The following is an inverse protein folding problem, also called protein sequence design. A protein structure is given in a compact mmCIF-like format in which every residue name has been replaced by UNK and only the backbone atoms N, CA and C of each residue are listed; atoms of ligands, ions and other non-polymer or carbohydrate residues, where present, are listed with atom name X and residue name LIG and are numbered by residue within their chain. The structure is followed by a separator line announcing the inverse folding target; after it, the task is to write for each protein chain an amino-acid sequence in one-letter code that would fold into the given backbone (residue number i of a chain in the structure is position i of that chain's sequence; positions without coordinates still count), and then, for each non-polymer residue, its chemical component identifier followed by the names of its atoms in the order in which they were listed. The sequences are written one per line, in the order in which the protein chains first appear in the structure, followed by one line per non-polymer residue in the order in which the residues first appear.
data_IF_457546501661
#
_entry.id   IF_457546501661
#
_cell.length_a   1.000
_cell.length_b   1.000
_cell.length_c   1.000
_cell.angle_alpha   90.00
_cell.angle_beta   90.00
_cell.angle_gamma   90.00
#
_symmetry.space_group_name_H-M   'P 1'
#
loop_
_entity.id
_entity.type
_entity.pdbx_description
1 polymer ?
#
# COMPACT_ATOMS: atom_id res chain seq x y z
N UNK A 1 -5.24 -36.08 -18.97
CA UNK A 1 -6.08 -35.80 -18.10
C UNK A 1 -5.56 -36.04 -16.45
N UNK A 2 -5.80 -34.61 -16.00
CA UNK A 2 -5.71 -34.37 -14.42
C UNK A 2 -6.22 -33.22 -14.43
N UNK A 3 -7.35 -32.89 -13.75
CA UNK A 3 -8.07 -31.42 -13.75
C UNK A 3 -7.69 -31.63 -12.41
N UNK A 4 -7.80 -30.10 -11.82
CA UNK A 4 -8.46 -29.71 -10.57
C UNK A 4 -7.26 -29.91 -9.07
N UNK A 5 -6.19 -29.51 -9.16
CA UNK A 5 -5.28 -29.10 -7.52
C UNK A 5 -5.13 -27.50 -7.65
N UNK A 6 -5.78 -26.16 -8.40
CA UNK A 6 -5.31 -25.15 -8.32
C UNK A 6 -6.50 -24.68 -7.76
N UNK A 7 -7.26 -25.06 -7.64
CA UNK A 7 -8.76 -23.78 -7.65
C UNK A 7 -9.08 -24.64 -6.11
N UNK A 8 -9.08 -25.28 -5.49
CA UNK A 8 -9.60 -26.03 -4.24
C UNK A 8 -8.35 -25.17 -3.01
N UNK A 9 -7.58 -25.08 -3.43
CA UNK A 9 -6.56 -23.88 -2.29
C UNK A 9 -6.82 -22.91 -2.49
N UNK A 10 -7.33 -22.07 -3.47
CA UNK A 10 -7.65 -20.54 -3.31
C UNK A 10 -9.14 -20.48 -2.76
N UNK A 11 -10.33 -21.38 -3.07
CA UNK A 11 -11.29 -21.17 -2.80
C UNK A 11 -11.48 -21.32 -1.30
N UNK A 12 -10.91 -22.69 -0.58
CA UNK A 12 -10.24 -22.41 0.96
C UNK A 12 -9.81 -21.33 1.15
N UNK A 13 -8.97 -20.40 0.84
CA UNK A 13 -8.36 -19.12 1.09
C UNK A 13 -9.55 -17.99 1.71
N UNK A 14 -10.12 -18.20 0.55
CA UNK A 14 -10.81 -17.10 -0.14
C UNK A 14 -12.19 -17.11 1.34
N UNK A 15 -12.50 -18.16 1.72
CA UNK A 15 -13.57 -18.72 2.46
C UNK A 15 -12.86 -17.91 4.22
N UNK A 16 -11.99 -18.60 4.46
CA UNK A 16 -11.22 -18.29 5.55
C UNK A 16 -11.17 -16.89 5.93
N UNK A 17 -10.57 -16.05 4.64
CA UNK A 17 -10.47 -14.80 4.93
C UNK A 17 -11.91 -14.16 5.06
N UNK A 18 -13.28 -14.20 4.15
CA UNK A 18 -14.37 -13.80 4.46
C UNK A 18 -15.03 -14.12 6.16
N UNK A 19 -14.91 -15.31 6.41
CA UNK A 19 -15.46 -15.78 7.47
C UNK A 19 -14.62 -14.83 8.45
N UNK A 20 -13.62 -14.42 8.94
CA UNK A 20 -12.88 -13.60 9.79
C UNK A 20 -13.28 -12.25 9.36
N UNK A 21 -13.77 -11.69 8.53
CA UNK A 21 -13.79 -10.73 8.00
C UNK A 21 -15.35 -10.15 8.52
N UNK A 22 -15.83 -11.19 8.15
CA UNK A 22 -17.89 -10.82 8.59
C UNK A 22 -17.90 -10.61 10.15
N UNK A 23 -16.65 -11.32 10.84
CA UNK A 23 -16.84 -10.82 12.64
C UNK A 23 -16.72 -10.07 12.85
N UNK A 24 -15.67 -9.17 12.21
CA UNK A 24 -14.42 -8.03 12.28
C UNK A 24 -15.29 -6.95 11.95
N UNK A 25 -15.61 -6.87 10.50
CA UNK A 25 -15.98 -5.46 9.79
C UNK A 25 -17.62 -5.01 10.19
N UNK A 26 -17.66 -4.07 11.08
CA UNK A 26 -18.89 -3.09 11.03
C UNK A 26 -19.68 -2.87 10.00
N UNK A 27 -20.51 -2.86 9.77
CA UNK A 27 -21.64 -1.94 9.04
C UNK A 27 -20.73 -0.69 8.63
N UNK A 28 -20.68 -0.10 7.17
CA UNK A 28 -20.25 0.92 6.75
C UNK A 28 -18.77 1.33 6.87
N UNK A 29 -17.86 0.49 7.40
CA UNK A 29 -15.92 0.66 7.70
C UNK A 29 -15.61 0.41 6.52
N UNK A 30 -16.52 -0.14 5.38
CA UNK A 30 -16.04 -0.55 3.99
C UNK A 30 -16.88 1.03 2.77
N UNK A 31 -17.35 1.40 3.80
CA UNK A 31 -18.16 2.57 2.42
C UNK A 31 -19.39 1.63 2.06
N UNK A 32 -19.67 1.66 0.97
CA UNK A 32 -20.52 0.77 0.25
C UNK A 32 -20.52 -0.50 -0.33
N UNK A 33 -19.25 -0.91 -0.17
CA UNK A 33 -18.60 -2.11 -0.36
C UNK A 33 -19.27 -3.41 0.88
N UNK A 34 -19.60 -4.44 -0.11
CA UNK A 34 -19.81 -5.81 0.75
C UNK A 34 -18.39 -6.39 1.58
N UNK A 35 -18.35 -7.22 2.44
CA UNK A 35 -17.12 -8.23 2.29
C UNK A 35 -16.92 -9.15 1.48
N UNK A 36 -17.95 -9.87 0.65
CA UNK A 36 -17.61 -10.41 -0.49
C UNK A 36 -16.97 -9.63 -1.69
N UNK A 37 -17.25 -8.51 -1.63
CA UNK A 37 -16.72 -7.72 -2.66
C UNK A 37 -15.38 -7.14 -2.86
N UNK A 38 -14.95 -6.85 -0.98
CA UNK A 38 -13.73 -6.67 -0.49
C UNK A 38 -12.42 -7.55 -0.77
N UNK A 39 -13.29 -8.96 -0.28
CA UNK A 39 -12.30 -10.05 -0.34
C UNK A 39 -12.03 -10.63 -2.17
N UNK A 40 -12.85 -10.51 -2.89
CA UNK A 40 -13.33 -10.40 -4.12
C UNK A 40 -11.93 -9.44 -4.97
N UNK A 41 -12.04 -8.16 -4.72
CA UNK A 41 -11.17 -7.33 -5.30
C UNK A 41 -9.72 -7.77 -4.72
N UNK A 42 -9.52 -7.50 -3.13
CA UNK A 42 -8.23 -8.17 -3.18
C UNK A 42 -7.62 -9.67 -3.25
N UNK A 43 -8.28 -11.06 -3.96
CA UNK A 43 -7.88 -11.68 -4.41
C UNK A 43 -7.30 -11.41 -6.24
N UNK A 44 -8.06 -10.70 -6.81
CA UNK A 44 -7.44 -10.03 -7.95
C UNK A 44 -5.84 -9.15 -7.65
N UNK A 45 -5.46 -9.19 -6.61
CA UNK A 45 -4.07 -8.44 -6.65
C UNK A 45 -3.26 -9.22 -7.04
N UNK A 46 -2.48 -8.54 -8.20
CA UNK A 46 -0.88 -9.29 -8.34
C UNK A 46 0.09 -8.75 -8.33
N UNK A 47 0.88 -9.10 -7.22
CA UNK A 47 2.05 -8.32 -7.45
C UNK A 47 3.26 -9.26 -8.01
N UNK A 48 4.63 -8.24 -7.91
CA UNK A 48 5.31 -9.58 -8.37
C UNK A 48 5.98 -10.31 -7.59
N UNK A 49 6.71 -11.32 -7.89
CA UNK A 49 7.93 -12.27 -7.17
C UNK A 49 8.50 -11.31 -6.38
N UNK A 50 8.28 -11.41 -4.55
CA UNK A 50 9.12 -10.33 -3.93
C UNK A 50 9.94 -11.18 -2.78
N UNK A 51 10.86 -10.73 -2.24
CA UNK A 51 11.03 -11.47 -1.18
C UNK A 51 10.59 -10.07 0.21
N UNK A 52 9.28 -11.20 0.76
CA UNK A 52 8.39 -10.76 1.58
C UNK A 52 9.06 -10.37 3.03
N UNK A 53 10.14 -11.14 3.11
CA UNK A 53 10.98 -10.95 4.52
C UNK A 53 10.85 -10.10 5.45
N UNK A 54 10.47 -9.79 6.35
CA UNK A 54 10.10 -8.50 7.46
C UNK A 54 11.39 -8.21 8.18
N UNK A 55 12.32 -7.25 7.94
CA UNK A 55 13.00 -6.81 8.63
C UNK A 55 13.03 -7.06 10.23
N UNK A 56 13.74 -7.19 11.16
CA UNK A 56 13.03 -7.03 12.31
C UNK A 56 13.09 -5.69 13.00
N UNK A 57 13.44 -5.13 12.55
CA UNK A 57 13.08 -3.18 12.97
C UNK A 57 13.22 -2.50 11.30
N UNK A 58 12.54 -1.24 11.93
CA UNK A 58 13.14 -0.16 11.31
C UNK A 58 14.15 0.18 10.76
N UNK A 59 14.66 0.03 9.12
CA UNK A 59 15.81 0.47 8.42
C UNK A 59 16.04 2.26 8.47
N UNK A 60 17.30 2.66 9.38
CA UNK A 60 17.48 4.11 9.09
C UNK A 60 17.50 4.82 7.82
N UNK A 61 18.21 3.90 6.67
CA UNK A 61 18.43 4.52 5.75
C UNK A 61 16.86 5.00 4.45
N UNK A 62 16.08 4.67 5.17
CA UNK A 62 14.84 4.18 4.32
C UNK A 62 14.46 5.99 4.08
N UNK A 63 14.62 7.31 5.09
CA UNK A 63 14.35 8.34 4.43
C UNK A 63 15.33 8.90 3.77
N UNK A 64 16.48 8.98 3.48
CA UNK A 64 17.83 8.53 2.70
C UNK A 64 17.28 8.35 1.18
N UNK A 65 16.92 6.92 1.06
CA UNK A 65 16.71 6.27 -0.40
C UNK A 65 15.44 6.93 -0.66
N UNK A 66 14.45 7.14 0.36
CA UNK A 66 13.28 7.98 -0.45
C UNK A 66 13.65 8.95 -1.12
N UNK A 67 14.29 10.09 0.02
CA UNK A 67 14.56 11.59 -0.91
C UNK A 67 15.49 11.09 -2.28
N UNK A 68 16.25 10.46 -2.08
CA UNK A 68 17.28 9.97 -3.38
C UNK A 68 16.28 9.77 -4.73
N UNK A 69 15.46 8.50 -4.53
CA UNK A 69 14.23 8.37 -5.53
C UNK A 69 13.40 9.56 -5.57
N UNK A 70 13.01 10.15 -4.94
CA UNK A 70 12.35 11.02 -5.13
C UNK A 70 12.44 12.47 -6.07
N UNK A 71 14.34 12.73 -5.73
CA UNK A 71 15.03 13.55 -6.90
C UNK A 71 14.84 12.73 -7.54
N UNK A 72 15.07 11.61 -8.15
CA UNK A 72 15.39 10.94 -9.37
C UNK A 72 13.86 11.06 -10.23
N UNK A 73 12.92 10.76 -9.50
CA UNK A 73 11.41 10.97 -9.94
C UNK A 73 11.18 12.28 -10.23
N UNK A 74 11.44 13.20 -9.60
CA UNK A 74 11.34 14.76 -9.93
C UNK A 74 12.06 15.60 -10.92
N UNK A 75 13.16 15.03 -10.90
CA UNK A 75 14.26 15.53 -12.44
C UNK A 75 13.52 14.23 -13.92
N UNK A 76 13.22 13.57 -13.50
CA UNK A 76 12.73 12.19 -14.94
C UNK A 76 10.98 12.94 -15.57
N UNK A 77 10.36 13.11 -14.17
CA UNK A 77 9.10 14.02 -14.57
C UNK A 77 9.00 15.85 -14.44
N UNK A 78 9.98 15.99 -14.51
CA UNK A 78 10.02 18.11 -14.86
C UNK A 78 9.12 18.33 -15.90
N UNK A 79 8.72 17.22 -16.76
CA UNK A 79 7.77 18.15 -17.55
C UNK A 79 6.29 17.81 -17.37
N UNK A 80 6.15 17.31 -16.49
CA UNK A 80 4.66 17.16 -15.85
C UNK A 80 4.36 17.68 -15.02
N UNK A 81 3.20 18.24 -14.59
CA UNK A 81 2.46 19.05 -13.64
C UNK A 81 2.48 17.92 -12.65
N UNK A 82 3.31 17.88 -11.68
CA UNK A 82 3.93 16.97 -10.19
C UNK A 82 2.75 17.69 -9.08
N UNK A 83 1.48 17.47 -8.82
CA UNK A 83 1.04 18.31 -7.45
C UNK A 83 2.37 17.76 -6.26
N UNK A 84 2.31 16.94 -6.13
CA UNK A 84 2.99 16.12 -5.19
C UNK A 84 3.86 14.99 -5.24
N UNK A 85 5.08 14.49 -4.30
CA UNK A 85 5.69 13.20 -4.58
C UNK A 85 5.93 13.05 -2.97
N UNK A 86 5.18 11.88 -2.33
CA UNK A 86 5.35 11.51 -0.96
C UNK A 86 5.38 10.17 -0.82
N UNK A 87 6.24 9.80 0.58
CA UNK A 87 6.90 8.95 1.18
C UNK A 87 5.56 7.71 1.96
N UNK A 88 5.01 7.17 1.73
CA UNK A 88 3.91 6.22 2.28
C UNK A 88 4.13 5.03 2.35
N UNK A 89 3.02 4.60 2.91
CA UNK A 89 3.39 3.17 3.15
C UNK A 89 4.04 2.77 4.89
N UNK A 90 4.32 1.71 5.09
CA UNK A 90 5.33 1.01 6.91
C UNK A 90 6.74 1.64 6.86
N UNK A 91 7.41 1.91 5.29
CA UNK A 91 8.99 2.22 5.60
C UNK A 91 9.09 3.62 6.01
N UNK A 92 7.62 4.71 5.43
CA UNK A 92 7.36 5.97 6.35
C UNK A 92 7.34 6.47 7.31
N UNK A 93 7.21 5.15 8.35
CA UNK A 93 6.16 5.43 9.54
C UNK A 93 8.12 4.91 10.46
N UNK A 94 8.45 6.19 11.32
CA UNK A 94 9.60 5.52 12.19
C UNK A 94 9.34 3.98 12.90
N UNK A 95 10.53 3.40 13.26
CA UNK A 95 9.94 2.35 14.18
C UNK A 95 9.00 0.89 14.04
N UNK A 96 8.62 0.97 12.38
CA UNK A 96 7.95 0.03 12.10
C UNK A 96 8.73 -0.92 11.40
N UNK A 97 9.05 -2.22 11.98
CA UNK A 97 9.37 -3.55 11.11
C UNK A 97 8.37 -3.68 9.78
N UNK A 98 8.90 -3.70 8.43
CA UNK A 98 8.57 -3.63 7.20
C UNK A 98 9.42 -4.28 6.16
N UNK A 99 8.76 -4.96 4.98
CA UNK A 99 9.37 -5.62 3.95
C UNK A 99 10.79 -4.26 3.23
N UNK A 100 11.87 -4.74 2.82
CA UNK A 100 12.28 -3.34 2.49
C UNK A 100 12.16 -2.86 0.96
N UNK A 101 11.18 -2.49 0.90
CA UNK A 101 9.80 -2.01 0.04
C UNK A 101 9.52 -0.14 0.05
N UNK A 102 9.93 0.64 -0.71
CA UNK A 102 8.95 2.13 -0.59
C UNK A 102 7.93 2.38 -1.00
N UNK A 103 6.90 2.58 -0.40
CA UNK A 103 5.83 2.90 -1.00
C UNK A 103 5.87 4.18 -1.63
N UNK A 104 5.84 4.95 -2.69
CA UNK A 104 6.06 6.43 -3.17
C UNK A 104 4.45 6.79 -3.51
N UNK A 105 4.05 7.63 -3.47
CA UNK A 105 2.98 8.33 -4.11
C UNK A 105 2.96 9.39 -4.61
N UNK A 106 2.86 9.36 -6.53
CA UNK A 106 3.17 10.54 -6.99
C UNK A 106 1.93 11.38 -8.28
N UNK A 107 1.44 12.04 -7.24
CA UNK A 107 0.13 12.78 -7.88
C UNK A 107 0.14 14.05 -8.72
N UNK A 108 -0.68 14.02 -9.92
CA UNK A 108 -0.30 14.75 -10.48
C UNK A 108 -1.92 15.48 -11.17
N UNK A 109 -1.89 16.85 -11.63
CA UNK A 109 -3.03 17.24 -11.89
C UNK A 109 -3.33 17.29 -13.07
N UNK A 110 -2.55 16.79 -14.28
CA UNK A 110 -3.02 16.20 -15.44
C UNK A 110 -3.58 15.14 -15.35
N UNK A 111 -4.66 14.46 -15.31
CA UNK A 111 -4.77 13.28 -16.01
C UNK A 111 -4.28 12.08 -17.27
N UNK A 112 -4.10 13.00 -17.73
CA UNK A 112 -3.28 12.56 -19.09
C UNK A 112 -1.79 12.59 -18.95
N UNK A 113 -1.20 13.09 -17.60
CA UNK A 113 0.57 13.09 -17.41
C UNK A 113 -0.01 12.10 -16.53
N UNK A 114 -0.76 11.09 -15.98
CA UNK A 114 -0.44 9.86 -15.21
C UNK A 114 0.10 8.80 -16.34
N UNK A 115 -1.08 8.95 -17.58
CA UNK A 115 -0.44 7.81 -18.74
C UNK A 115 1.23 8.39 -19.36
N UNK A 116 1.59 9.59 -19.35
CA UNK A 116 2.94 9.76 -20.05
C UNK A 116 3.87 9.21 -18.84
N UNK A 117 3.97 9.50 -17.65
CA UNK A 117 4.57 9.35 -16.45
C UNK A 117 4.43 7.72 -16.48
N UNK A 118 3.67 7.11 -16.90
CA UNK A 118 4.26 5.34 -16.87
C UNK A 118 5.49 5.06 -17.75
N UNK A 119 5.19 5.38 -19.23
CA UNK A 119 6.46 5.43 -20.00
C UNK A 119 7.80 6.08 -19.25
N UNK A 120 7.65 7.52 -18.92
CA UNK A 120 8.92 7.93 -18.16
C UNK A 120 9.57 6.82 -17.29
N UNK A 121 8.94 6.31 -15.65
CA UNK A 121 8.93 5.11 -15.21
C UNK A 121 9.55 4.05 -15.64
N UNK A 122 9.40 3.76 -16.73
CA UNK A 122 9.90 2.62 -17.33
C UNK A 122 11.26 3.08 -17.63
N UNK A 123 11.54 3.66 -18.28
CA UNK A 123 12.78 4.50 -18.57
C UNK A 123 13.65 4.62 -17.09
N UNK A 124 13.09 4.64 -15.98
CA UNK A 124 13.65 4.40 -14.93
C UNK A 124 13.98 3.08 -14.52
N UNK A 125 13.25 2.36 -15.12
CA UNK A 125 13.53 0.48 -14.70
C UNK A 125 12.15 0.33 -14.14
N UNK A 126 11.36 1.15 -13.79
CA UNK A 126 10.01 0.82 -13.13
C UNK A 126 9.08 -0.15 -14.24
N UNK A 127 8.42 -1.28 -14.15
CA UNK A 127 7.44 -2.11 -15.00
C UNK A 127 6.12 -1.83 -14.27
N UNK A 128 5.11 -1.60 -14.79
CA UNK A 128 4.16 -1.27 -15.14
C UNK A 128 2.97 -2.19 -14.54
N UNK A 129 2.18 -2.39 -13.54
CA UNK A 129 1.07 -2.93 -13.15
C UNK A 129 0.08 -2.77 -12.93
N UNK A 130 -0.42 -1.93 -14.24
CA UNK A 130 -1.72 -1.39 -14.04
C UNK A 130 -2.31 -0.60 -13.05
N UNK A 131 -3.67 -0.51 -13.35
CA UNK A 131 -4.25 0.10 -11.83
C UNK A 131 -4.56 -0.53 -11.08
N UNK A 132 -4.37 -0.33 -9.88
CA UNK A 132 -4.58 -1.14 -8.06
C UNK A 132 -6.06 -1.49 -8.25
N UNK A 133 -5.95 -2.60 -8.02
CA UNK A 133 -7.64 -3.52 -7.75
C UNK A 133 -7.97 -2.93 -6.29
N UNK A 134 -6.64 -2.43 -5.32
CA UNK A 134 -7.20 -2.09 -3.84
C UNK A 134 -7.06 -0.33 -3.91
N UNK A 135 -6.62 0.39 -4.52
CA UNK A 135 -6.69 1.58 -4.74
C UNK A 135 -7.32 2.42 -5.46
N UNK A 136 -8.61 2.31 -5.68
CA UNK A 136 -9.10 3.02 -6.53
C UNK A 136 -8.28 4.37 -7.45
N UNK A 137 -8.29 4.39 -8.58
CA UNK A 137 -7.57 5.75 -9.32
C UNK A 137 -6.08 5.70 -9.00
N UNK A 138 -5.46 4.93 -8.88
CA UNK A 138 -4.29 4.52 -8.93
C UNK A 138 -3.40 3.53 -9.44
N UNK A 139 -2.57 3.74 -10.29
CA UNK A 139 -1.75 3.17 -10.94
C UNK A 139 -0.79 2.74 -10.39
N UNK A 140 -0.05 1.00 -10.28
CA UNK A 140 1.67 0.48 -9.50
C UNK A 140 2.58 0.28 -10.42
N UNK A 141 3.85 0.85 -10.63
CA UNK A 141 5.55 0.57 -11.13
C UNK A 141 5.79 0.76 -10.46
N UNK A 142 6.43 -0.77 -10.76
CA UNK A 142 7.49 -1.57 -9.43
C UNK A 142 9.09 -1.29 -9.96
N UNK A 143 9.61 -1.59 -9.50
CA UNK A 143 10.94 -1.34 -9.33
C UNK A 143 11.62 -2.19 -8.20
N UNK A 144 12.22 -3.96 -8.47
CA UNK A 144 12.77 -4.89 -8.12
C UNK A 144 14.03 -4.31 -7.38
N UNK A 145 14.52 -4.75 -6.84
CA UNK A 145 16.19 -4.54 -6.10
C UNK A 145 16.65 -5.90 -6.40
N UNK A 146 18.21 -6.13 -7.32
CA UNK A 146 17.85 -7.94 -7.68
C UNK A 146 18.78 -8.05 -6.40
N UNK A 147 19.20 -9.25 -5.75
CA UNK A 147 19.24 -10.17 -5.32
C UNK A 147 18.80 -9.95 -3.72
N UNK A 148 17.36 -9.19 -3.26
CA UNK A 148 16.81 -9.09 -2.67
C UNK A 148 16.79 -7.83 -1.51
N UNK A 149 17.57 -7.20 -2.89
CA UNK A 149 17.91 -5.50 -2.94
C UNK A 149 16.85 -5.06 -2.66
N UNK A 150 16.61 -3.25 -1.83
CA UNK A 150 15.20 -2.28 -1.99
C UNK A 150 14.86 -2.39 -2.96
N UNK A 151 13.61 -2.40 -2.94
CA UNK A 151 12.70 -2.19 -4.23
C UNK A 151 11.42 -0.85 -4.07
N UNK A 152 11.16 -0.30 -4.91
CA UNK A 152 10.69 0.79 -4.69
C UNK A 152 8.98 0.13 -4.97
N UNK A 153 8.13 1.09 -5.16
CA UNK A 153 6.45 0.82 -5.53
C UNK A 153 6.16 2.09 -5.75
N UNK A 154 5.74 2.80 -7.02
CA UNK A 154 5.65 4.10 -7.20
C UNK A 154 4.04 3.81 -7.69
N UNK A 155 3.06 4.36 -6.94
CA UNK A 155 1.75 4.82 -6.94
C UNK A 155 1.46 6.11 -7.70
N UNK A 156 0.82 6.19 -9.08
CA UNK A 156 0.47 7.00 -10.10
C UNK A 156 -0.86 7.43 -9.54
N UNK A 157 -1.22 8.71 -9.36
CA UNK A 157 -2.82 8.98 -9.08
C UNK A 157 -3.10 10.70 -9.58
N UNK A 158 -4.29 10.74 -9.27
CA UNK A 158 -4.56 12.09 -9.86
C UNK A 158 -4.22 13.12 -8.88
N UNK A 159 -4.09 14.19 -8.42
CA UNK A 159 -4.18 15.36 -7.67
C UNK A 159 -5.53 15.30 -6.99
N UNK A 160 -6.35 15.06 -7.27
CA UNK A 160 -7.89 15.54 -6.97
C UNK A 160 -8.12 14.37 -6.53
N UNK A 161 -7.64 13.26 -6.45
CA UNK A 161 -7.94 11.84 -5.61
C UNK A 161 -7.89 11.97 -4.35
N UNK A 162 -9.06 11.68 -3.63
CA UNK A 162 -9.34 12.22 -1.85
C UNK A 162 -7.87 11.02 -1.02
N UNK A 163 -7.72 9.61 -1.95
CA UNK A 163 -6.74 8.62 -1.61
C UNK A 163 -5.18 9.74 -1.51
N UNK A 164 -5.12 10.45 -2.01
CA UNK A 164 -3.84 11.15 -1.80
C UNK A 164 -3.87 11.49 -0.73
N UNK A 165 -4.40 12.19 -0.25
CA UNK A 165 -4.37 12.86 1.42
C UNK A 165 -4.54 12.05 2.29
N UNK A 166 -5.41 10.87 2.15
CA UNK A 166 -5.24 10.04 2.71
C UNK A 166 -4.08 9.26 3.54
N UNK A 167 -3.60 8.46 2.08
CA UNK A 167 -2.28 8.21 2.44
C UNK A 167 -1.49 8.94 3.79
N UNK A 168 -1.37 9.91 3.05
CA UNK A 168 -0.32 10.99 3.82
C UNK A 168 -0.75 11.10 5.35
N UNK A 169 -2.09 11.77 5.33
CA UNK A 169 -2.84 11.93 6.90
C UNK A 169 -2.52 10.34 7.67
N UNK A 170 -2.44 9.33 6.97
CA UNK A 170 -2.40 7.86 7.52
C UNK A 170 -0.47 7.81 8.04
N UNK A 171 -0.04 8.23 7.32
CA UNK A 171 1.52 8.07 7.81
C UNK A 171 1.50 9.16 8.63
N UNK A 172 1.50 10.62 8.42
CA UNK A 172 1.50 11.34 9.70
C UNK A 172 0.78 11.44 11.05
N UNK A 173 -0.69 10.93 10.66
CA UNK A 173 -1.32 10.33 12.09
C UNK A 173 -0.77 8.91 13.13
N UNK A 174 0.31 8.40 12.06
CA UNK A 174 0.86 7.31 12.47
C UNK A 174 2.60 7.47 13.77
N UNK A 175 3.00 8.88 12.49
CA UNK A 175 4.03 9.69 13.63
C UNK A 175 3.62 9.98 14.50
N UNK A 176 2.19 10.77 15.30
CA UNK A 176 2.14 11.70 15.93
C UNK A 176 1.67 10.70 17.12
N UNK A 177 1.20 9.51 16.56
CA UNK A 177 0.46 8.84 17.94
C UNK A 177 0.77 7.43 18.15
N UNK A 178 1.81 7.67 19.71
CA UNK A 178 2.61 5.96 19.12
C UNK A 178 1.65 5.05 19.22
N UNK A 179 0.69 4.85 20.18
CA UNK A 179 -0.41 4.14 20.41
C UNK A 179 -1.04 3.29 18.85
N UNK A 180 -1.66 4.46 18.56
CA UNK A 180 -1.93 3.68 17.00
C UNK A 180 -0.78 3.26 16.19
N UNK A 181 0.30 3.46 16.19
CA UNK A 181 1.44 2.93 15.36
C UNK A 181 2.13 1.52 15.99
N UNK A 182 1.54 1.87 17.63
CA UNK A 182 2.06 0.18 18.11
C UNK A 182 0.77 -0.59 17.74
N UNK A 183 -0.37 -0.60 17.29
CA UNK A 183 -1.75 -1.55 17.64
C UNK A 183 -2.02 -1.60 15.95
N UNK A 184 -0.98 -1.08 15.06
CA UNK A 184 -0.69 -1.76 13.70
C UNK A 184 0.68 -2.24 13.60
N UNK A 185 1.66 -2.35 14.21
CA UNK A 185 2.98 -3.14 14.47
C UNK A 185 2.52 -4.52 15.03
N UNK A 186 1.69 -4.32 16.02
CA UNK A 186 0.75 -5.96 16.87
C UNK A 186 0.34 -6.33 15.50
N UNK A 187 -0.77 -5.93 15.09
CA UNK A 187 -1.59 -6.79 14.60
C UNK A 187 -0.70 -6.94 13.00
N UNK A 188 0.42 -6.54 12.38
CA UNK A 188 1.37 -7.10 11.71
C UNK A 188 2.16 -7.86 11.95
N UNK A 189 2.67 -7.99 13.23
CA UNK A 189 3.53 -9.24 13.83
C UNK A 189 2.50 -10.35 13.91
N UNK A 190 0.98 -10.29 14.21
CA UNK A 190 0.45 -11.56 14.44
C UNK A 190 0.00 -11.94 13.57
N UNK A 191 -0.13 -11.31 12.16
CA UNK A 191 -0.54 -11.59 10.82
C UNK A 191 0.73 -12.59 10.12
N UNK A 192 1.23 -12.02 10.27
CA UNK A 192 2.77 -12.30 9.93
C UNK A 192 3.32 -13.62 10.75
N UNK A 193 2.95 -13.81 11.87
CA UNK A 193 3.11 -14.96 12.30
C UNK A 193 2.03 -16.28 12.45
N UNK A 194 1.01 -15.61 12.31
CA UNK A 194 0.04 -16.95 11.24
C UNK A 194 0.49 -18.03 10.81
N UNK A 195 0.29 -19.13 10.86
CA UNK A 195 0.76 -20.60 10.07
C UNK A 195 -0.14 -20.55 8.51
N UNK A 196 0.49 -20.89 7.79
CA UNK A 196 -0.36 -20.84 6.54
C UNK A 196 -1.28 -19.67 6.10
N UNK A 197 -0.50 -18.62 6.48
CA UNK A 197 -1.01 -17.00 6.28
C UNK A 197 -0.41 -17.10 4.77
N UNK A 198 -1.54 -16.54 4.38
CA UNK A 198 -1.20 -16.13 2.45
C UNK A 198 -1.31 -14.73 2.54
N UNK A 199 -0.92 -14.36 1.31
CA UNK A 199 -1.11 -12.69 1.11
C UNK A 199 -2.17 -12.15 0.74
N UNK A 200 -2.95 -12.71 0.42
CA UNK A 200 -4.50 -12.29 0.84
C UNK A 200 -5.20 -11.99 2.23
N UNK A 201 -5.00 -13.26 2.88
CA UNK A 201 -5.35 -12.98 4.14
C UNK A 201 -4.59 -12.07 4.94
N UNK A 202 -3.53 -12.03 4.67
CA UNK A 202 -2.23 -10.66 4.98
C UNK A 202 -2.78 -9.69 5.06
N UNK A 203 -3.00 -9.06 3.77
CA UNK A 203 -3.31 -7.93 3.54
C UNK A 203 -5.06 -7.60 3.69
N UNK A 204 -6.28 -8.05 3.17
CA UNK A 204 -6.92 -7.87 3.42
C UNK A 204 -7.94 -8.07 5.64
N UNK A 205 -7.12 -8.82 5.55
CA UNK A 205 -7.17 -8.41 7.45
C UNK A 205 -6.66 -7.00 8.02
N UNK A 206 -5.24 -6.63 7.14
CA UNK A 206 -4.30 -5.80 8.05
C UNK A 206 -5.27 -4.38 7.35
N UNK A 207 -6.02 -4.27 6.17
CA UNK A 207 -6.77 -3.52 5.25
C UNK A 207 -8.00 -3.04 6.58
N UNK A 208 -8.05 -3.70 7.47
CA UNK A 208 -9.53 -3.64 7.66
C UNK A 208 -8.92 -2.27 8.96
N UNK A 209 -7.50 -2.66 9.52
CA UNK A 209 -7.64 -1.69 10.38
C UNK A 209 -7.10 -0.46 10.22
N UNK A 210 -6.54 -0.44 9.28
CA UNK A 210 -6.17 0.54 7.88
C UNK A 210 -6.82 1.65 7.89
N UNK A 211 -8.21 1.12 7.42
CA UNK A 211 -9.19 1.95 7.31
C UNK A 211 -9.92 2.89 8.44
N UNK A 212 -9.38 1.82 9.56
CA UNK A 212 -10.19 2.72 11.04
C UNK A 212 -9.36 3.79 11.35
N UNK A 213 -7.50 3.46 10.97
CA UNK A 213 -6.47 4.20 10.88
C UNK A 213 -6.67 5.45 10.29
N UNK A 214 -7.10 5.08 9.14
CA UNK A 214 -7.37 6.32 8.14
C UNK A 214 -8.65 7.11 8.62
N UNK A 215 -9.96 6.71 9.17
CA UNK A 215 -10.90 7.84 9.42
C UNK A 215 -10.67 8.41 10.25
N UNK A 216 -9.34 8.21 11.41
CA UNK A 216 -9.09 8.79 12.70
C UNK A 216 -8.08 9.83 12.61
N UNK A 217 -7.26 9.37 11.55
CA UNK A 217 -6.19 10.30 10.26
C UNK A 217 -6.89 11.50 9.89
N UNK A 218 -8.05 11.19 9.00
CA UNK A 218 -8.44 11.87 8.32
C UNK A 218 -9.50 12.95 9.44
N UNK A 219 -10.46 12.34 10.57
CA UNK A 219 -10.71 13.43 11.66
C UNK A 219 -9.76 14.16 11.94
N UNK A 220 -8.64 13.98 12.35
CA UNK A 220 -7.66 14.55 13.28
C UNK A 220 -7.02 15.31 12.21
N UNK A 221 -6.81 15.63 11.30
CA UNK A 221 -6.14 16.41 9.93
C UNK A 221 -7.14 17.61 9.90
N UNK A 222 -8.37 17.25 9.88
CA UNK A 222 -9.28 18.16 9.65
C UNK A 222 -9.64 19.07 10.71
N UNK A 223 -9.24 18.37 12.48
CA UNK A 223 -9.31 19.64 13.93
C UNK A 223 -8.05 19.94 13.93
N UNK A 224 -7.16 20.49 12.46
CA UNK A 224 -5.86 20.66 12.93
C UNK A 224 -4.70 20.38 13.02
N UNK A 225 -4.56 18.50 13.11
CA UNK A 225 -3.49 18.09 13.41
C UNK A 225 -2.52 18.25 12.38
N UNK A 226 -1.27 18.26 12.77
CA UNK A 226 -0.29 18.29 11.93
C UNK A 226 0.10 19.72 10.78
N UNK A 227 -0.57 20.80 11.36
CA UNK A 227 -0.22 22.17 10.67
C UNK A 227 1.13 21.99 11.27
#
# INVERSE_FOLDING_TARGET
MNASTGDLGGALQVARVLRRLREQVQPGELGAESVEQFVRRYSRVRAPALDLNLRSGCDPAWPQAFDEEKQRLLAALAGEDVAGIEHIGSTSIPQLASKDILDIVVAMREPAAIERAAATLAGLGYRAHGESPIDAGFSWHWRIGPDGGRSFVVHTCAADNPRFAEVRNFRDFLRAFPHERQRYVELKRELAAAPDQTWLEYSALKKILVVRITARANAWRAAGGGA
#
